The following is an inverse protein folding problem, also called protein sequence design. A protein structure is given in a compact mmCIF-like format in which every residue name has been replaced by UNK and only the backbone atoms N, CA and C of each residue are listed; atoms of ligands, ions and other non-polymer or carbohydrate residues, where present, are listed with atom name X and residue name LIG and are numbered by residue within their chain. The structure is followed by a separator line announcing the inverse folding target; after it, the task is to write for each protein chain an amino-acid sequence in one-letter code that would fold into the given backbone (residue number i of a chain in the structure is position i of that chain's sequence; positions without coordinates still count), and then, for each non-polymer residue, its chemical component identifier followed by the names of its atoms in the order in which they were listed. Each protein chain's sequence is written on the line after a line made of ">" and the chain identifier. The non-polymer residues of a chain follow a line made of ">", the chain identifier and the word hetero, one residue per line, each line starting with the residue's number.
data_IF_467573671623
#
_entry.id   IF_467573671623
#
_cell.length_a   1.000
_cell.length_b   1.000
_cell.length_c   1.000
_cell.angle_alpha   90.00
_cell.angle_beta   90.00
_cell.angle_gamma   90.00
#
_symmetry.space_group_name_H-M   'P 1'
#
loop_
_entity.id
_entity.type
_entity.pdbx_description
1 polymer ?
#
# COMPACT_ATOMS: atom_id res chain seq x y z
N UNK A 1 7.89 -2.72 -11.43
CA UNK A 1 8.35 -2.67 -10.50
C UNK A 1 7.01 -1.37 -9.79
N UNK A 2 6.91 -0.56 -10.51
CA UNK A 2 5.37 0.56 -10.08
C UNK A 2 4.07 -0.47 -9.65
N UNK A 3 3.87 -0.99 -11.08
CA UNK A 3 2.79 -2.02 -11.03
C UNK A 3 2.54 -3.06 -9.81
N UNK A 4 3.45 -4.00 -9.28
CA UNK A 4 3.50 -4.63 -8.19
C UNK A 4 2.84 -3.31 -7.10
N UNK A 5 3.81 -2.09 -6.60
CA UNK A 5 3.39 -1.64 -5.59
C UNK A 5 2.15 -1.40 -5.51
N UNK A 6 1.39 -1.02 -6.85
CA UNK A 6 0.01 -0.54 -6.76
C UNK A 6 -1.10 -1.35 -6.29
N UNK A 7 -0.84 -3.41 -7.04
CA UNK A 7 -1.16 -4.32 -7.15
C UNK A 7 -1.47 -4.25 -5.08
N UNK A 8 -0.24 -4.31 -4.56
CA UNK A 8 -0.21 -4.52 -3.48
C UNK A 8 -1.07 -3.72 -2.38
N UNK A 9 -0.63 -2.53 -2.74
CA UNK A 9 -1.64 -1.44 -2.05
C UNK A 9 -2.91 -2.21 -2.21
N UNK A 10 -3.87 -2.30 -3.28
CA UNK A 10 -4.64 -3.40 -3.51
C UNK A 10 -5.47 -4.23 -2.81
N UNK A 11 -4.74 -4.84 -3.21
CA UNK A 11 -4.54 -6.12 -2.11
C UNK A 11 -5.44 -6.00 -0.64
N UNK A 12 -4.11 -5.19 -0.25
CA UNK A 12 -3.78 -4.64 1.41
C UNK A 12 -5.67 -3.61 1.47
N UNK A 13 -5.67 -2.84 0.36
CA UNK A 13 -7.06 -2.46 0.56
C UNK A 13 -7.98 -3.60 0.51
N UNK A 14 -8.25 -4.35 -0.14
CA UNK A 14 -9.07 -5.20 -0.48
C UNK A 14 -9.50 -6.24 0.96
N UNK A 15 -8.55 -7.07 1.58
CA UNK A 15 -8.33 -7.80 2.50
C UNK A 15 -8.87 -6.69 4.14
N UNK A 16 -8.74 -5.26 4.14
CA UNK A 16 -9.12 -4.38 5.11
C UNK A 16 -10.57 -4.20 5.13
N UNK A 17 -10.99 -4.03 3.92
CA UNK A 17 -12.52 -4.11 3.03
C UNK A 17 -13.48 -5.08 3.54
N UNK A 18 -12.77 -6.40 3.80
CA UNK A 18 -13.43 -7.73 4.16
C UNK A 18 -13.48 -7.61 5.75
N UNK A 19 -12.62 -7.39 6.33
CA UNK A 19 -12.67 -6.60 7.75
C UNK A 19 -13.36 -5.74 8.39
N UNK A 20 -14.19 -4.87 7.74
CA UNK A 20 -15.15 -4.06 8.11
C UNK A 20 -13.85 -2.93 8.29
N UNK A 21 -12.65 -2.55 8.43
CA UNK A 21 -11.73 -1.48 7.77
C UNK A 21 -11.55 -1.21 10.13
N UNK A 22 -11.91 -2.63 10.70
CA UNK A 22 -11.66 -2.82 11.90
C UNK A 22 -9.94 -3.60 12.18
N UNK A 23 -9.52 -3.86 11.55
CA UNK A 23 -8.31 -4.41 11.98
C UNK A 23 -7.04 -3.73 11.45
N UNK A 24 -6.81 -3.28 12.84
CA UNK A 24 -5.37 -2.49 12.91
C UNK A 24 -4.39 -3.17 12.09
N UNK A 25 -3.90 -4.48 11.75
CA UNK A 25 -2.90 -4.90 11.19
C UNK A 25 -3.24 -4.83 9.79
N UNK A 26 -4.36 -5.10 9.09
CA UNK A 26 -4.63 -4.81 7.99
C UNK A 26 -4.44 -3.32 7.64
N UNK A 27 -4.65 -2.85 8.28
CA UNK A 27 -4.49 -0.83 8.46
C UNK A 27 -3.08 -0.89 8.00
N UNK A 28 -2.18 -1.28 9.06
CA UNK A 28 -0.74 -1.51 9.34
C UNK A 28 -0.12 -1.72 7.71
N UNK A 29 -0.69 -2.86 7.69
CA UNK A 29 -0.37 -3.51 6.15
C UNK A 29 -0.16 -2.70 5.18
N UNK A 30 -1.49 -2.18 4.87
CA UNK A 30 -1.94 -1.07 3.79
C UNK A 30 -0.91 0.46 3.52
N UNK A 31 -0.81 1.07 5.00
CA UNK A 31 -0.60 2.38 5.19
C UNK A 31 1.63 1.93 5.10
N UNK A 32 1.91 0.51 5.12
CA UNK A 32 3.27 0.28 4.88
C UNK A 32 3.43 0.35 2.78
N UNK A 33 2.49 -0.26 2.79
CA UNK A 33 2.69 -0.62 1.18
C UNK A 33 1.89 0.98 0.50
N UNK A 34 1.58 1.70 0.85
CA UNK A 34 1.24 2.91 0.40
C UNK A 34 2.72 3.84 0.75
N UNK A 35 3.80 3.81 2.03
CA UNK A 35 4.93 4.51 2.04
C UNK A 35 5.60 4.29 1.40
N UNK A 36 5.95 2.53 1.34
CA UNK A 36 6.93 2.31 -0.06
C UNK A 36 6.53 3.01 -1.14
N UNK A 37 5.20 2.78 -1.83
CA UNK A 37 5.34 3.44 -2.85
C UNK A 37 5.16 4.96 -3.25
N UNK A 38 5.18 5.77 -2.28
CA UNK A 38 5.60 7.34 -2.22
C UNK A 38 6.95 7.19 -2.09
N UNK A 39 8.22 6.17 -1.38
CA UNK A 39 9.14 6.47 -1.26
C UNK A 39 9.99 5.80 -3.19
N UNK A 40 8.82 5.28 -3.48
CA UNK A 40 9.21 4.60 -4.95
C UNK A 40 9.13 5.94 -5.64
N UNK A 41 8.85 6.65 -5.61
CA UNK A 41 7.71 7.40 -6.28
C UNK A 41 8.96 8.98 -6.38
N UNK A 42 8.86 9.43 -5.46
CA UNK A 42 9.70 10.52 -4.79
C UNK A 42 11.35 9.86 -5.39
N UNK A 43 11.77 8.64 -5.28
CA UNK A 43 13.54 8.10 -6.29
C UNK A 43 13.13 8.23 -6.93
N UNK A 44 12.04 8.11 -8.29
CA UNK A 44 11.59 8.41 -9.24
C UNK A 44 11.44 9.76 -9.96
N UNK A 45 11.18 10.93 -9.47
CA UNK A 45 11.49 12.12 -9.21
C UNK A 45 12.76 13.13 -9.23
N UNK A 46 13.48 12.25 -8.41
CA UNK A 46 15.04 13.08 -8.22
C UNK A 46 16.11 12.08 -9.03
N UNK A 47 15.68 11.47 -10.34
CA UNK A 47 16.59 10.97 -11.63
C UNK A 47 16.05 11.82 -12.70
#
# INVERSE_FOLDING_TARGET
>A
MIVVLKESILNCFNDLKEKDFDDELALKNLNESITEYKEYKLSLKEK
#
